data_IF_157267382534
#
_entry.id   IF_157267382534
#
_cell.length_a   1.000
_cell.length_b   1.000
_cell.length_c   1.000
_cell.angle_alpha   90.00
_cell.angle_beta   90.00
_cell.angle_gamma   90.00
#
_symmetry.space_group_name_H-M   'P 1'
#
loop_
_entity.id
_entity.type
_entity.pdbx_description
1 polymer ?
#
# COMPACT_ATOMS: atom_id res chain seq x y z
N UNK A 1 -4.36 -35.71 32.81
CA UNK A 1 -5.68 -35.47 32.15
C UNK A 1 -4.88 -35.85 30.31
N UNK A 2 -6.00 -36.11 29.50
CA UNK A 2 -5.88 -36.12 28.39
C UNK A 2 -6.05 -34.49 27.66
N UNK A 3 -5.77 -33.98 28.12
CA UNK A 3 -6.12 -32.42 27.70
C UNK A 3 -4.96 -31.81 27.52
N UNK A 4 -3.71 -32.49 28.94
CA UNK A 4 -2.45 -32.00 28.95
C UNK A 4 -1.61 -32.73 27.75
N UNK A 5 -1.99 -34.04 27.99
CA UNK A 5 -1.17 -34.42 26.75
C UNK A 5 -1.29 -34.21 25.71
N UNK A 6 -2.38 -33.64 24.84
CA UNK A 6 -2.75 -33.04 23.78
C UNK A 6 -2.08 -31.51 23.59
N UNK A 7 -2.24 -31.32 24.75
CA UNK A 7 -1.34 -29.76 24.40
C UNK A 7 0.18 -29.79 24.27
N UNK A 8 0.70 -30.76 25.35
CA UNK A 8 2.56 -30.57 25.15
C UNK A 8 2.70 -31.77 23.54
N UNK A 9 1.79 -32.19 23.28
CA UNK A 9 1.61 -32.58 21.73
C UNK A 9 1.76 -31.75 20.77
N UNK A 10 0.81 -30.78 20.49
CA UNK A 10 0.64 -29.57 20.16
C UNK A 10 2.05 -28.30 20.48
N UNK A 11 2.37 -28.28 21.36
CA UNK A 11 3.67 -27.28 21.97
C UNK A 11 4.92 -27.97 21.12
N UNK A 12 5.23 -29.33 20.94
CA UNK A 12 6.04 -29.85 20.75
C UNK A 12 6.50 -30.26 19.33
N UNK A 13 5.03 -29.81 18.39
CA UNK A 13 5.01 -29.95 16.90
C UNK A 13 5.25 -28.48 16.51
N UNK A 14 5.12 -27.48 17.09
CA UNK A 14 5.23 -25.79 16.94
C UNK A 14 6.58 -25.58 17.09
N UNK A 15 7.00 -25.80 18.01
CA UNK A 15 8.33 -26.25 18.21
C UNK A 15 9.75 -26.94 17.73
N UNK A 16 9.17 -27.68 17.19
CA UNK A 16 10.07 -28.44 16.01
C UNK A 16 9.50 -27.83 14.81
N UNK A 17 8.59 -27.08 14.14
CA UNK A 17 8.17 -26.69 13.36
C UNK A 17 8.99 -25.06 13.08
N UNK A 18 9.09 -24.18 14.38
CA UNK A 18 9.71 -22.98 15.03
C UNK A 18 11.28 -23.35 14.12
N UNK A 19 11.44 -24.55 14.96
CA UNK A 19 13.54 -24.75 14.63
C UNK A 19 13.57 -24.49 13.15
N UNK A 20 12.59 -24.92 12.13
CA UNK A 20 13.09 -25.11 11.09
C UNK A 20 12.13 -23.98 9.90
N UNK A 21 11.51 -23.38 10.87
CA UNK A 21 11.20 -21.53 9.88
C UNK A 21 12.40 -21.15 9.48
N UNK A 22 12.12 -20.92 8.05
CA UNK A 22 12.55 -20.14 7.26
C UNK A 22 12.60 -18.40 7.00
N UNK A 23 13.60 -17.57 7.13
CA UNK A 23 12.79 -16.31 7.00
C UNK A 23 12.30 -16.12 5.04
N UNK A 24 11.16 -15.64 5.83
CA UNK A 24 10.02 -15.54 4.99
C UNK A 24 10.76 -14.11 4.22
N UNK A 25 10.99 -13.98 3.22
CA UNK A 25 11.80 -12.73 2.43
C UNK A 25 10.64 -11.65 2.74
N UNK A 26 11.12 -10.64 3.56
CA UNK A 26 9.51 -9.63 3.16
C UNK A 26 9.90 -9.14 1.87
N UNK A 27 8.23 -9.68 1.51
CA UNK A 27 8.14 -8.80 -0.22
C UNK A 27 8.54 -7.78 0.23
N UNK A 28 9.62 -6.89 -1.09
CA UNK A 28 9.55 -5.65 -1.25
C UNK A 28 8.96 -5.06 -1.58
N UNK A 29 7.86 -4.71 -0.78
CA UNK A 29 6.73 -4.15 -1.45
C UNK A 29 6.76 -2.40 -1.55
N UNK A 30 7.15 -2.04 -3.11
CA UNK A 30 7.46 -0.62 -3.83
C UNK A 30 5.76 -0.13 -3.29
N UNK A 31 5.22 0.32 -2.08
CA UNK A 31 3.93 0.74 -1.58
C UNK A 31 3.84 2.11 -2.87
N UNK A 32 3.09 1.50 -4.10
CA UNK A 32 2.14 2.33 -4.58
C UNK A 32 1.53 3.57 -3.93
N UNK A 33 1.87 4.81 -3.89
CA UNK A 33 0.61 5.83 -2.98
C UNK A 33 -0.32 5.98 -3.76
N UNK A 34 -0.19 5.90 -5.03
CA UNK A 34 -1.66 6.19 -6.31
C UNK A 34 -2.80 5.24 -6.63
N UNK A 35 -4.18 6.23 -6.60
CA UNK A 35 -5.63 5.05 -6.25
C UNK A 35 -5.45 5.17 -7.71
N UNK A 36 -5.73 4.16 -8.69
CA UNK A 36 -6.28 3.85 -9.85
C UNK A 36 -7.30 3.72 -9.84
N UNK A 37 -8.35 4.27 -10.43
CA UNK A 37 -9.69 4.74 -10.66
C UNK A 37 -10.15 4.23 -12.28
N UNK A 38 -10.66 3.14 -12.39
CA UNK A 38 -11.56 2.54 -13.69
C UNK A 38 -12.99 2.73 -13.84
N UNK A 39 -13.55 3.84 -15.17
CA UNK A 39 -14.56 3.87 -15.13
C UNK A 39 -14.88 5.29 -15.73
N UNK A 40 -15.73 5.49 -16.27
CA UNK A 40 -16.27 7.42 -16.77
C UNK A 40 -17.85 7.45 -16.07
N UNK A 41 -18.01 6.53 -14.83
CA UNK A 41 -19.98 6.93 -14.56
C UNK A 41 -19.15 8.23 -13.42
N UNK A 42 -20.32 9.26 -13.64
CA UNK A 42 -20.35 10.15 -12.24
C UNK A 42 -19.28 9.91 -10.90
N UNK A 43 -20.04 8.90 -10.35
CA UNK A 43 -19.44 8.33 -9.22
C UNK A 43 -17.35 7.81 -9.40
N UNK A 44 -17.52 7.19 -10.27
CA UNK A 44 -15.77 6.65 -10.61
C UNK A 44 -15.21 8.48 -10.81
N UNK A 45 -15.37 9.32 -11.78
CA UNK A 45 -15.51 10.61 -11.38
C UNK A 45 -15.04 11.50 -10.49
N UNK A 46 -16.25 11.79 -9.54
CA UNK A 46 -16.41 12.13 -8.28
C UNK A 46 -15.33 11.77 -7.12
N UNK A 47 -14.91 9.98 -7.46
CA UNK A 47 -13.67 9.33 -6.69
C UNK A 47 -12.49 10.06 -6.82
N UNK A 48 -12.08 10.70 -8.59
CA UNK A 48 -10.89 11.14 -8.84
C UNK A 48 -10.60 12.36 -8.16
N UNK A 49 -11.88 13.56 -8.40
CA UNK A 49 -11.98 14.89 -7.76
C UNK A 49 -12.02 14.42 -6.35
N UNK A 50 -12.50 13.82 -5.59
CA UNK A 50 -12.19 13.76 -3.79
C UNK A 50 -10.62 13.44 -3.38
N UNK A 51 -10.27 12.48 -4.31
CA UNK A 51 -8.85 12.40 -4.40
C UNK A 51 -7.46 13.03 -4.27
N UNK A 52 -8.27 13.86 -5.77
CA UNK A 52 -7.71 15.08 -6.23
C UNK A 52 -7.55 16.60 -5.15
N UNK A 53 -8.55 16.88 -4.81
CA UNK A 53 -9.13 17.45 -3.63
C UNK A 53 -7.80 17.25 -2.25
N UNK A 54 -7.49 16.03 -2.08
CA UNK A 54 -7.40 15.53 -0.81
C UNK A 54 -5.36 15.14 -1.21
N UNK A 55 -4.93 16.08 -2.13
CA UNK A 55 -3.99 16.30 -2.79
C UNK A 55 -3.11 14.38 -3.03
N UNK A 56 -4.04 13.84 -3.51
CA UNK A 56 -3.54 12.23 -3.54
C UNK A 56 -3.31 11.93 -5.30
N UNK A 57 -2.17 11.14 -5.74
CA UNK A 57 -1.94 10.34 -6.87
C UNK A 57 -3.22 9.72 -6.99
N UNK A 58 -3.94 9.96 -8.10
CA UNK A 58 -4.86 9.19 -9.00
C UNK A 58 -4.21 9.22 -10.48
N UNK A 59 -4.13 7.65 -11.19
CA UNK A 59 -4.46 7.77 -12.35
C UNK A 59 -6.35 7.08 -12.66
N UNK A 60 -6.24 7.54 -13.52
CA UNK A 60 -8.06 7.60 -14.73
C UNK A 60 -7.33 6.99 -15.87
N UNK A 61 -8.85 5.53 -15.94
CA UNK A 61 -8.45 5.55 -16.85
C UNK A 61 -10.40 4.69 -17.62
N UNK A 62 -10.08 4.46 -18.69
CA UNK A 62 -11.39 3.72 -19.08
C UNK A 62 -11.88 2.45 -19.04
N UNK A 63 -13.49 1.94 -18.63
CA UNK A 63 -13.76 1.22 -18.36
C UNK A 63 -13.16 -0.23 -19.73
N UNK A 64 -13.62 -1.39 -20.03
CA UNK A 64 -13.59 -2.13 -21.50
C UNK A 64 -14.53 -1.38 -22.14
N UNK A 65 -14.61 -1.49 -23.32
CA UNK A 65 -15.23 -0.82 -24.27
C UNK A 65 -15.98 0.49 -24.45
N UNK A 66 -15.53 1.07 -23.18
CA UNK A 66 -15.99 2.33 -23.17
C UNK A 66 -14.72 3.42 -22.74
N UNK A 67 -14.08 3.95 -23.31
CA UNK A 67 -12.43 4.75 -22.96
C UNK A 67 -13.08 6.17 -22.29
N UNK A 68 -11.93 6.62 -21.45
CA UNK A 68 -12.45 7.30 -21.26
C UNK A 68 -12.55 9.17 -21.74
N UNK A 69 -13.56 10.01 -21.49
CA UNK A 69 -14.29 10.72 -22.32
C UNK A 69 -13.70 12.04 -22.03
N UNK A 70 -13.21 12.41 -20.79
CA UNK A 70 -12.62 13.36 -20.09
C UNK A 70 -12.55 12.85 -18.73
N UNK A 71 -11.90 13.87 -17.44
CA UNK A 71 -11.41 13.94 -16.17
C UNK A 71 -11.46 15.25 -15.75
N UNK A 72 -11.30 15.50 -14.25
CA UNK A 72 -11.60 16.41 -13.48
C UNK A 72 -9.72 16.69 -13.76
N UNK A 73 -10.21 18.42 -13.78
CA UNK A 73 -8.69 19.02 -14.02
C UNK A 73 -8.05 19.22 -12.19
N UNK A 74 -7.39 18.13 -12.41
CA UNK A 74 -6.47 18.40 -10.72
C UNK A 74 -5.02 17.66 -11.45
N UNK A 75 -3.86 18.58 -10.76
CA UNK A 75 -2.42 18.48 -11.41
C UNK A 75 -2.03 16.89 -10.42
N UNK A 76 -2.17 16.35 -9.71
CA UNK A 76 -2.33 15.03 -9.19
C UNK A 76 -3.46 14.11 -9.54
N UNK A 77 -4.30 14.24 -10.81
CA UNK A 77 -4.96 13.73 -10.83
C UNK A 77 -4.69 12.88 -12.88
N UNK A 78 -3.57 12.05 -13.23
CA UNK A 78 -3.42 11.81 -14.62
C UNK A 78 -4.32 10.70 -15.12
N UNK A 79 -4.82 11.43 -15.72
CA UNK A 79 -6.03 10.66 -16.72
C UNK A 79 -5.39 10.56 -18.08
N UNK A 80 -5.97 9.39 -17.94
CA UNK A 80 -5.37 8.43 -19.79
C UNK A 80 -6.63 8.57 -20.49
N UNK A 81 -7.00 9.46 -21.25
CA UNK A 81 -7.73 9.47 -22.44
C UNK A 81 -7.55 8.32 -23.61
N UNK A 82 -9.09 7.98 -23.83
CA UNK A 82 -8.84 6.59 -24.96
C UNK A 82 -8.68 5.59 -24.67
N UNK A 83 -7.56 5.44 -23.37
CA UNK A 83 -7.10 4.12 -22.35
C UNK A 83 -8.38 3.44 -21.75
N UNK A 84 -8.26 1.98 -21.70
CA UNK A 84 -9.55 1.01 -21.09
C UNK A 84 -8.38 -0.07 -20.36
N UNK A 85 -9.03 -0.05 -19.10
CA UNK A 85 -8.14 -1.05 -18.73
C UNK A 85 -8.75 -2.37 -18.62
N UNK A 86 -8.02 -3.79 -18.79
CA UNK A 86 -8.58 -4.70 -19.32
C UNK A 86 -8.80 -5.87 -18.02
N UNK A 87 -7.27 -5.81 -16.84
CA UNK A 87 -7.42 -6.60 -16.04
C UNK A 87 -6.72 -6.25 -15.24
N UNK A 88 -6.98 -6.44 -13.95
CA UNK A 88 -6.63 -6.53 -12.60
C UNK A 88 -6.19 -7.25 -12.21
N UNK A 89 -4.69 -7.57 -10.85
CA UNK A 89 -4.60 -8.57 -10.12
C UNK A 89 -3.69 -7.39 -8.40
N UNK A 90 -3.55 -8.45 -7.72
CA UNK A 90 -2.75 -7.90 -6.48
C UNK A 90 -3.80 -7.43 -5.10
N UNK A 91 -3.44 -6.41 -4.48
CA UNK A 91 -3.97 -6.34 -3.24
C UNK A 91 -3.76 -5.08 -2.86
N UNK A 92 -4.20 -4.29 -1.71
CA UNK A 92 -3.42 -3.20 -1.42
C UNK A 92 -2.05 -3.19 -1.02
N UNK A 93 -1.65 -1.82 -2.00
CA UNK A 93 -0.17 -1.51 -2.19
C UNK A 93 0.71 -2.06 -2.95
N UNK A 94 0.17 -2.82 -3.92
CA UNK A 94 0.59 -3.78 -5.49
C UNK A 94 -0.47 -4.16 -5.74
N UNK A 95 -1.28 -3.17 -6.25
CA UNK A 95 -1.93 -3.88 -7.36
C UNK A 95 -1.72 -3.56 -8.98
N UNK A 96 -1.42 -4.21 -9.76
CA UNK A 96 -1.11 -4.26 -11.20
C UNK A 96 -2.30 -4.08 -12.10
N UNK A 97 -2.83 -2.97 -12.63
CA UNK A 97 -3.51 -2.71 -13.83
C UNK A 97 -3.27 -2.47 -15.30
N UNK A 98 -3.66 -3.93 -16.40
CA UNK A 98 -3.43 -3.61 -17.08
C UNK A 98 -4.29 -2.89 -18.22
N UNK A 99 -3.77 -1.85 -19.10
CA UNK A 99 -4.51 -1.01 -19.49
C UNK A 99 -3.97 -1.12 -21.23
N UNK A 100 -5.15 -0.86 -22.25
CA UNK A 100 -4.77 -0.60 -23.57
C UNK A 100 -4.74 0.93 -23.71
N UNK A 101 -3.59 1.46 -23.96
CA UNK A 101 -3.37 2.69 -24.48
C UNK A 101 -4.47 2.93 -25.81
N UNK A 102 -4.40 4.21 -25.93
CA UNK A 102 -5.33 4.95 -27.24
C UNK A 102 -4.28 4.35 -28.62
N UNK A 103 -3.16 3.80 -28.30
CA UNK A 103 -2.22 3.33 -29.65
C UNK A 103 -2.21 2.12 -29.75
N UNK A 104 -3.50 1.31 -28.94
CA UNK A 104 -3.06 -0.14 -28.82
C UNK A 104 -2.18 -0.92 -28.19
N UNK A 105 -1.16 -0.01 -27.12
CA UNK A 105 -0.02 -0.53 -26.85
C UNK A 105 -0.58 -1.10 -25.30
N UNK A 106 -0.29 -2.06 -24.83
CA UNK A 106 -0.57 -2.83 -24.07
C UNK A 106 0.49 -2.00 -22.48
N UNK A 107 -0.05 -1.43 -21.58
CA UNK A 107 1.08 -0.99 -20.16
C UNK A 107 0.48 -1.78 -19.25
N UNK A 108 1.48 -1.60 -18.13
CA UNK A 108 0.96 -2.19 -16.73
C UNK A 108 1.40 -1.05 -15.78
N UNK A 109 -0.14 -0.45 -14.81
CA UNK A 109 0.52 0.32 -14.25
C UNK A 109 -0.15 -0.25 -12.79
N UNK A 110 1.39 0.02 -11.59
CA UNK A 110 1.28 -0.34 -10.16
C UNK A 110 0.27 0.70 -9.56
N UNK A 111 -0.47 0.01 -8.56
CA UNK A 111 -1.45 1.15 -7.48
C UNK A 111 -1.57 0.55 -6.46
N UNK A 112 -1.53 1.53 -5.51
CA UNK A 112 -1.88 0.96 -4.29
C UNK A 112 -3.47 0.85 -4.17
N UNK A 113 -4.31 1.40 -4.16
CA UNK A 113 -5.73 1.26 -4.21
C UNK A 113 -6.81 1.20 -5.56
N UNK A 114 -7.38 0.78 -5.88
CA UNK A 114 -8.39 0.14 -6.91
C UNK A 114 -10.06 0.81 -6.89
N UNK A 115 -10.51 1.57 -7.32
CA UNK A 115 -11.89 2.17 -7.33
C UNK A 115 -12.71 1.76 -8.86
N UNK A 116 -13.43 0.80 -8.62
CA UNK A 116 -13.84 0.59 -9.97
C UNK A 116 -15.37 0.78 -9.94
N UNK A 117 -15.61 1.56 -11.55
CA UNK A 117 -16.99 2.35 -11.95
C UNK A 117 -17.78 1.21 -12.24
N UNK A 118 -19.06 1.16 -12.29
CA UNK A 118 -20.32 0.15 -12.19
C UNK A 118 -19.79 -0.26 -13.56
N UNK A 119 -19.19 -0.07 -14.77
CA UNK A 119 -18.92 -0.93 -16.25
C UNK A 119 -17.84 -1.57 -15.95
N UNK A 120 -16.80 -1.01 -15.23
CA UNK A 120 -15.24 -1.83 -14.97
C UNK A 120 -16.01 -3.08 -13.92
N UNK A 121 -16.90 -2.74 -12.89
CA UNK A 121 -16.60 -4.19 -12.07
C UNK A 121 -17.38 -5.46 -12.77
N UNK A 122 -18.40 -5.08 -14.04
CA UNK A 122 -18.68 -6.11 -14.88
C UNK A 122 -17.90 -6.64 -15.44
N UNK A 123 -16.60 -6.14 -15.93
CA UNK A 123 -15.98 -6.40 -17.34
C UNK A 123 -15.20 -6.69 -17.02
N UNK A 124 -14.42 -6.44 -16.01
CA UNK A 124 -12.77 -6.50 -15.59
C UNK A 124 -12.33 -7.82 -14.81
N UNK A 125 -11.85 -8.46 -15.30
CA UNK A 125 -11.12 -9.84 -14.42
C UNK A 125 -10.54 -9.50 -13.38
N UNK A 126 -10.90 -9.69 -12.05
CA UNK A 126 -9.92 -9.81 -11.10
C UNK A 126 -8.63 -11.35 -11.13
N UNK A 127 -7.45 -11.29 -11.26
CA UNK A 127 -6.82 -12.17 -11.05
C UNK A 127 -5.89 -12.43 -9.70
N UNK A 128 -5.92 -13.09 -8.84
CA UNK A 128 -5.63 -13.65 -7.48
C UNK A 128 -4.19 -13.81 -7.92
N UNK A 129 -3.62 -14.74 -8.05
CA UNK A 129 -2.97 -15.42 -8.85
C UNK A 129 -2.39 -15.70 -10.59
N UNK A 130 -1.12 -15.56 -11.18
CA UNK A 130 -1.40 -15.93 -12.53
C UNK A 130 -1.84 -17.51 -12.92
N UNK A 131 -1.40 -18.35 -11.81
CA UNK A 131 -2.26 -19.61 -11.96
C UNK A 131 -3.40 -19.70 -11.57
N UNK A 132 -4.06 -18.69 -11.08
CA UNK A 132 -5.74 -18.92 -10.83
C UNK A 132 -6.02 -18.81 -11.87
N UNK A 133 -7.41 -19.35 -12.45
CA UNK A 133 -8.62 -18.82 -13.09
C UNK A 133 -8.70 -17.13 -12.75
N UNK A 134 -9.37 -16.00 -13.70
CA UNK A 134 -10.39 -15.10 -13.38
C UNK A 134 -11.14 -15.63 -12.65
N UNK A 135 -11.93 -14.70 -11.78
CA UNK A 135 -13.32 -15.04 -11.10
C UNK A 135 -13.45 -13.20 -10.93
N UNK A 136 -15.07 -13.03 -11.04
CA UNK A 136 -15.95 -12.30 -10.29
C UNK A 136 -15.65 -12.02 -8.85
N UNK A 137 -14.86 -11.33 -8.37
CA UNK A 137 -15.36 -10.76 -7.06
C UNK A 137 -16.76 -10.84 -6.63
N UNK A 138 -16.75 -11.39 -5.43
CA UNK A 138 -18.63 -10.89 -4.97
C UNK A 138 -18.27 -9.65 -3.94
N UNK A 139 -19.44 -9.15 -3.95
CA UNK A 139 -19.38 -7.73 -2.72
C UNK A 139 -21.03 -8.11 -2.60
N UNK A 140 -21.29 -8.01 -1.14
CA UNK A 140 -22.57 -7.64 -0.44
C UNK A 140 -22.66 -6.79 0.72
N UNK A 141 -23.81 -6.08 0.71
CA UNK A 141 -23.95 -5.40 1.72
C UNK A 141 -24.59 -5.96 2.73
N UNK A 142 -24.04 -6.08 4.18
CA UNK A 142 -24.40 -6.55 5.02
C UNK A 142 -25.53 -5.93 5.62
N UNK A 143 -26.61 -7.47 5.98
CA UNK A 143 -27.77 -7.36 6.48
C UNK A 143 -27.98 -7.44 8.07
N UNK A 144 -28.59 -6.84 8.54
CA UNK A 144 -28.73 -6.66 9.71
C UNK A 144 -29.18 -8.23 10.39
N UNK A 145 -28.75 -9.14 11.01
CA UNK A 145 -29.18 -10.66 11.38
C UNK A 145 -28.89 -11.64 10.47
N UNK A 146 -27.79 -11.36 9.33
CA UNK A 146 -27.09 -12.26 8.39
C UNK A 146 -25.84 -12.87 8.64
N UNK A 147 -25.82 -13.42 9.20
CA UNK A 147 -24.44 -14.22 9.21
C UNK A 147 -23.58 -14.82 8.30
N UNK A 148 -22.60 -15.12 8.23
CA UNK A 148 -21.56 -14.91 7.12
C UNK A 148 -21.13 -13.79 5.94
N UNK A 149 -21.78 -13.06 5.87
CA UNK A 149 -21.46 -11.87 4.90
C UNK A 149 -20.40 -10.64 5.77
N UNK A 150 -19.34 -10.53 4.99
CA UNK A 150 -17.98 -10.66 5.76
C UNK A 150 -17.85 -8.48 5.55
N UNK A 151 -18.52 -7.32 5.59
CA UNK A 151 -18.20 -6.21 5.19
C UNK A 151 -18.94 -5.27 5.80
N UNK A 152 -18.74 -4.59 6.66
CA UNK A 152 -19.07 -3.24 7.49
C UNK A 152 -19.34 -2.23 6.66
N UNK A 153 -19.03 -1.83 5.30
CA UNK A 153 -17.82 -0.79 4.64
C UNK A 153 -18.72 -0.36 3.34
N UNK A 154 -19.83 0.51 3.03
CA UNK A 154 -20.87 0.65 1.75
C UNK A 154 -18.87 0.83 0.07
N UNK A 155 -19.17 0.11 -0.46
CA UNK A 155 -18.05 -0.33 -1.67
C UNK A 155 -17.04 -0.90 -1.73
N UNK A 156 -16.94 -1.06 -0.12
CA UNK A 156 -15.69 -2.48 -0.11
C UNK A 156 -15.58 -3.90 -0.57
N UNK A 157 -15.03 -4.74 -0.82
CA UNK A 157 -14.75 -5.99 -1.83
C UNK A 157 -14.10 -7.01 -0.98
N UNK A 158 -14.01 -8.08 -0.88
CA UNK A 158 -13.57 -8.76 -0.48
C UNK A 158 -11.93 -9.22 -0.94
N UNK A 159 -11.38 -7.87 -1.39
CA UNK A 159 -10.19 -8.05 -1.69
C UNK A 159 -9.73 -6.58 -1.45
N UNK A 160 -8.92 -6.70 -0.12
CA UNK A 160 -8.05 -5.09 0.43
C UNK A 160 -7.76 -4.50 -0.53
N UNK A 161 -8.25 -3.20 -0.68
CA UNK A 161 -7.96 -1.74 -1.19
C UNK A 161 -8.27 -1.85 -2.29
N UNK A 162 -9.33 -2.91 -2.83
CA UNK A 162 -10.46 -3.14 -3.82
C UNK A 162 -11.73 -2.27 -4.12
N UNK A 163 -12.47 -1.66 -4.39
CA UNK A 163 -13.85 -0.36 -4.01
C UNK A 163 -14.35 -0.10 -4.98
N UNK A 164 -16.04 -0.28 -4.89
CA UNK A 164 -16.26 0.07 -5.93
C UNK A 164 -17.01 1.90 -5.48
N UNK A 165 -17.04 2.36 -6.67
CA UNK A 165 -17.36 3.94 -7.28
C UNK A 165 -18.62 3.62 -6.19
N UNK A 166 -19.52 2.95 -7.16
CA UNK A 166 -20.86 2.97 -7.01
C UNK A 166 -21.81 1.58 -6.68
N UNK A 167 -21.43 1.45 -5.33
CA UNK A 167 -22.32 -0.08 -4.59
C UNK A 167 -23.58 0.15 -5.18
N UNK A 168 -24.01 -1.06 -5.90
CA UNK A 168 -25.37 -1.77 -5.79
C UNK A 168 -26.24 -1.47 -4.34
N UNK A 169 -27.64 -1.47 -3.59
CA UNK A 169 -28.11 -1.91 -2.62
C UNK A 169 -28.28 -0.75 -1.71
N UNK A 170 -27.43 0.07 -2.20
CA UNK A 170 -27.47 2.32 -1.47
C UNK A 170 -28.02 2.89 -2.60
N UNK A 171 -28.97 3.56 -1.79
CA UNK A 171 -29.90 4.54 -2.06
C UNK A 171 -29.77 5.92 -1.63
N UNK A 172 -28.35 6.52 -2.50
CA UNK A 172 -27.49 7.75 -2.80
C UNK A 172 -27.65 8.42 -4.07
N UNK A 173 -27.09 9.34 -4.12
CA UNK A 173 -26.64 9.91 -5.40
C UNK A 173 -25.57 9.20 -6.01
N UNK A 174 -25.15 9.31 -7.12
CA UNK A 174 -23.61 9.03 -7.84
C UNK A 174 -22.71 9.73 -7.11
N UNK A 175 -23.03 11.11 -7.00
CA UNK A 175 -21.66 12.34 -6.24
C UNK A 175 -21.69 11.51 -4.84
N UNK A 176 -22.82 11.70 -3.73
CA UNK A 176 -22.24 10.88 -2.14
C UNK A 176 -21.48 9.20 -2.41
N UNK A 177 -21.85 8.72 -3.44
CA UNK A 177 -21.51 7.32 -3.69
C UNK A 177 -19.63 7.27 -3.95
N UNK A 178 -19.58 8.11 -5.06
CA UNK A 178 -18.11 8.76 -5.46
C UNK A 178 -17.05 9.46 -4.52
N UNK A 179 -17.68 10.35 -3.82
CA UNK A 179 -17.22 10.74 -2.76
C UNK A 179 -16.74 9.57 -1.78
N UNK A 180 -17.61 9.20 -1.00
CA UNK A 180 -17.24 7.74 -0.50
C UNK A 180 -16.22 6.98 -0.58
N UNK A 181 -16.62 6.24 -1.99
CA UNK A 181 -15.73 5.86 -2.27
C UNK A 181 -13.96 6.52 -2.38
N UNK A 182 -13.67 7.23 -2.88
CA UNK A 182 -12.80 8.35 -2.58
C UNK A 182 -12.16 8.57 -1.43
N UNK A 183 -13.04 8.56 -0.05
CA UNK A 183 -12.71 8.68 0.98
C UNK A 183 -12.09 7.57 1.48
N UNK A 184 -13.10 6.45 0.80
CA UNK A 184 -12.18 4.68 1.56
C UNK A 184 -10.97 4.97 1.22
N UNK A 185 -10.67 5.00 -0.34
CA UNK A 185 -9.76 4.62 -0.74
C UNK A 185 -7.88 5.54 -0.01
N UNK A 186 -8.68 6.83 0.29
CA UNK A 186 -8.13 7.76 1.69
C UNK A 186 -8.01 6.89 2.42
N UNK A 187 -8.61 6.00 3.32
CA UNK A 187 -8.48 5.80 4.51
C UNK A 187 -7.59 4.46 4.31
N UNK A 188 -7.36 3.68 3.46
CA UNK A 188 -6.18 2.92 2.84
C UNK A 188 -5.08 2.81 2.50
N UNK A 189 -5.05 4.31 1.99
CA UNK A 189 -3.82 4.80 1.43
C UNK A 189 -3.41 5.89 2.19
N UNK A 190 -2.42 5.46 2.46
CA UNK A 190 -1.49 6.75 3.29
C UNK A 190 -1.05 7.22 2.09
N UNK A 191 -0.94 8.93 2.58
CA UNK A 191 -0.98 10.12 2.07
C UNK A 191 0.60 10.26 1.53
N UNK A 192 1.36 9.68 1.44
CA UNK A 192 2.76 9.56 1.22
C UNK A 192 3.11 8.15 1.68
N UNK A 193 5.10 8.29 1.91
CA UNK A 193 5.56 7.23 2.73
C UNK A 193 5.66 8.05 4.01
N UNK A 194 5.31 7.10 4.63
CA UNK A 194 4.61 7.64 5.99
C UNK A 194 6.03 8.37 6.75
N UNK A 195 5.89 9.25 6.93
CA UNK A 195 7.03 10.38 7.30
C UNK A 195 7.05 9.37 8.59
N UNK A 196 8.52 9.37 8.79
CA UNK A 196 8.89 8.64 10.04
C UNK A 196 8.90 9.82 10.72
N UNK A 197 8.44 9.46 12.05
CA UNK A 197 8.08 10.15 13.41
C UNK A 197 9.06 10.68 14.15
N UNK A 198 9.78 10.91 13.13
CA UNK A 198 11.60 11.41 13.63
C UNK A 198 12.37 9.89 14.35
N UNK A 199 12.23 8.94 13.83
CA UNK A 199 12.96 7.41 14.38
C UNK A 199 14.08 7.23 13.18
N UNK A 200 14.62 8.11 12.68
CA UNK A 200 15.31 7.48 11.25
C UNK A 200 16.59 7.11 11.79
N UNK A 201 17.27 6.04 11.69
CA UNK A 201 18.18 5.45 11.96
C UNK A 201 19.63 6.08 11.01
N UNK A 202 20.22 6.33 11.65
CA UNK A 202 21.97 7.26 11.29
C UNK A 202 23.06 6.03 11.22
N UNK A 203 24.00 6.66 10.07
CA UNK A 203 25.40 5.45 9.62
C UNK A 203 26.72 6.41 10.07
N UNK A 204 27.04 6.05 10.76
CA UNK A 204 28.39 6.54 11.27
C UNK A 204 29.59 6.08 10.53
N UNK A 205 29.99 7.25 9.66
CA UNK A 205 30.59 6.70 8.56
C UNK A 205 32.21 6.11 8.98
N UNK A 206 32.78 6.78 10.21
CA UNK A 206 34.26 6.66 10.56
C UNK A 206 33.97 5.10 11.05
N UNK A 207 33.14 4.30 11.74
CA UNK A 207 32.66 3.13 11.80
C UNK A 207 32.32 2.26 10.58
N UNK A 208 31.81 2.52 9.49
CA UNK A 208 31.39 1.98 8.55
C UNK A 208 32.20 1.30 7.83
N UNK A 209 32.38 -0.15 8.14
CA UNK A 209 33.48 -0.98 6.74
C UNK A 209 32.81 -1.08 5.76
N UNK A 210 32.06 -0.34 4.84
CA UNK A 210 31.23 -0.53 3.72
C UNK A 210 31.04 -1.98 3.20
N UNK A 211 30.22 -3.12 4.08
CA UNK A 211 30.31 -4.19 3.72
C UNK A 211 29.02 -4.44 3.13
N UNK A 212 27.67 -3.86 3.55
CA UNK A 212 26.24 -3.40 2.37
C UNK A 212 25.45 -4.62 3.03
N UNK A 213 25.54 -5.59 4.17
CA UNK A 213 24.60 -5.65 4.85
C UNK A 213 23.11 -4.85 4.80
N UNK A 214 23.38 -3.88 5.38
CA UNK A 214 22.02 -2.98 5.86
C UNK A 214 21.24 -2.65 4.54
N UNK A 215 21.86 -2.46 3.35
CA UNK A 215 21.54 -2.03 1.67
C UNK A 215 20.35 -3.67 1.38
N UNK A 216 20.77 -4.74 1.59
CA UNK A 216 20.23 -5.59 1.67
C UNK A 216 19.14 -6.16 2.47
N UNK A 217 19.40 -5.75 4.13
CA UNK A 217 18.62 -5.89 4.89
C UNK A 217 17.56 -5.33 4.92
N UNK A 218 17.25 -3.99 4.45
CA UNK A 218 16.39 -2.44 4.04
C UNK A 218 15.46 -3.03 3.74
N UNK A 219 14.08 -3.19 4.02
CA UNK A 219 12.98 -3.66 2.99
C UNK A 219 12.20 -2.62 2.64
N UNK A 220 12.70 -1.01 2.45
CA UNK A 220 12.65 0.15 1.94
C UNK A 220 13.34 0.61 1.50
N UNK A 221 14.46 0.07 0.85
CA UNK A 221 15.76 0.31 0.00
C UNK A 221 15.72 1.55 0.82
N UNK A 222 15.91 1.93 1.51
CA UNK A 222 16.28 3.87 2.31
C UNK A 222 17.92 3.05 2.30
N UNK A 223 18.47 2.74 2.19
CA UNK A 223 20.30 2.81 2.34
C UNK A 223 20.90 2.70 1.05
N UNK A 224 21.60 3.23 0.31
CA UNK A 224 22.63 3.52 0.01
C UNK A 224 24.23 3.40 -0.12
N UNK A 225 24.87 3.19 -0.58
CA UNK A 225 25.71 3.77 -0.90
C UNK A 225 26.72 4.49 -1.61
N UNK A 226 27.96 5.48 -0.52
CA UNK A 226 28.98 6.42 -0.78
C UNK A 226 30.26 6.28 -1.42
N UNK A 227 31.21 6.90 -1.73
CA UNK A 227 32.58 6.76 -1.77
C UNK A 227 32.78 7.82 -1.07
N UNK A 228 33.78 7.75 0.36
CA UNK A 228 33.99 9.09 0.74
C UNK A 228 35.82 9.11 -0.01
N UNK A 229 36.19 10.45 0.52
CA UNK A 229 37.50 11.36 -0.06
C UNK A 229 38.87 10.10 -0.48
N UNK A 230 38.66 9.11 0.48
CA UNK A 230 39.35 8.45 0.98
C UNK A 230 39.61 7.10 -0.40
N UNK A 231 38.34 7.20 -0.90
CA UNK A 231 38.18 6.05 -1.83
C UNK A 231 37.22 4.87 -0.65
N UNK A 232 37.59 4.92 0.28
CA UNK A 232 36.57 3.54 1.06
C UNK A 232 34.92 3.92 0.89
N UNK A 233 33.90 2.82 1.02
CA UNK A 233 32.56 2.72 0.87
C UNK A 233 32.03 3.06 1.79
N UNK A 234 30.77 4.16 2.25
CA UNK A 234 29.98 4.02 3.52
C UNK A 234 28.81 3.78 3.11
N UNK A 235 28.07 3.05 4.23
CA UNK A 235 26.24 3.28 3.51
C UNK A 235 25.52 4.83 4.29
N UNK A 236 24.63 5.19 3.62
CA UNK A 236 24.34 6.41 3.49
C UNK A 236 22.41 6.08 3.58
N UNK A 237 21.74 6.84 4.17
CA UNK A 237 20.38 6.61 5.19
C UNK A 237 19.47 7.55 4.60
N UNK A 238 18.63 6.62 3.35
CA UNK A 238 17.71 8.32 3.04
C UNK A 238 16.03 8.39 4.06
N UNK A 239 16.58 9.41 5.32
CA UNK A 239 15.61 9.72 5.85
C UNK A 239 14.23 9.61 5.11
N UNK A 240 13.66 9.95 4.27
CA UNK A 240 12.13 10.15 3.57
C UNK A 240 12.06 8.93 3.78
N UNK A 241 12.76 7.72 2.87
CA UNK A 241 12.55 6.29 2.96
C UNK A 241 12.90 5.75 4.13
N UNK A 242 13.31 5.97 4.85
CA UNK A 242 13.62 5.10 6.74
C UNK A 242 12.42 5.07 6.92
N UNK A 243 12.10 3.83 8.04
CA UNK A 243 10.72 4.07 8.39
C UNK A 243 11.18 3.57 10.29
N UNK A 244 12.59 3.64 10.39
CA UNK A 244 12.94 3.14 11.75
C UNK A 244 12.95 1.49 12.14
N UNK A 245 13.05 1.35 11.48
CA UNK A 245 12.56 -0.55 11.66
C UNK A 245 13.69 -1.21 12.67
N UNK A 246 15.00 -0.87 12.54
CA UNK A 246 16.39 -1.28 13.03
C UNK A 246 16.98 -2.30 12.45
N UNK A 247 16.90 -2.88 10.72
CA UNK A 247 16.96 -4.12 10.33
C UNK A 247 18.42 -4.15 10.40
N UNK A 248 18.77 -2.49 9.41
CA UNK A 248 20.15 -2.22 9.33
C UNK A 248 20.93 -1.81 10.75
N UNK A 249 20.54 -1.70 11.81
CA UNK A 249 20.83 -1.67 12.86
C UNK A 249 21.70 -3.22 13.69
N UNK A 250 20.62 -3.81 13.39
CA UNK A 250 20.77 -5.15 14.25
C UNK A 250 21.56 -6.19 12.96
N UNK A 251 21.76 -5.88 11.53
CA UNK A 251 23.01 -6.38 10.64
C UNK A 251 24.10 -6.37 10.68
N UNK A 252 24.56 -4.96 11.88
CA UNK A 252 25.40 -4.00 11.18
C UNK A 252 26.95 -4.84 11.89
N UNK A 253 27.86 -5.49 11.74
CA UNK A 253 29.04 -6.07 12.10
C UNK A 253 29.96 -5.01 12.79
N UNK A 254 29.87 -3.87 12.49
CA UNK A 254 30.75 -2.69 13.06
C UNK A 254 30.03 -2.04 14.30
N UNK A 255 28.95 -2.41 14.31
CA UNK A 255 27.61 -1.51 15.07
C UNK A 255 27.68 0.34 14.43
N UNK A 256 28.18 0.21 13.18
CA UNK A 256 28.02 1.68 12.62
C UNK A 256 26.52 2.60 12.28
N UNK A 257 25.25 1.43 12.60
CA UNK A 257 24.29 1.96 12.14
C UNK A 257 23.52 1.92 13.75
N UNK A 258 22.66 3.29 13.59
CA UNK A 258 22.12 3.54 14.96
C UNK A 258 20.77 4.41 15.13
N UNK A 259 20.20 4.70 16.53
CA UNK A 259 18.88 5.43 16.16
C UNK A 259 19.74 6.27 17.05
N UNK A 260 19.87 7.07 16.40
CA UNK A 260 20.10 8.67 17.55
C UNK A 260 18.68 9.09 18.57
N UNK A 261 17.73 8.24 18.06
CA UNK A 261 16.34 8.71 19.26
C UNK A 261 15.93 8.13 20.49
N UNK A 262 17.00 7.19 21.10
CA UNK A 262 17.94 6.38 22.26
C UNK A 262 17.82 7.12 23.60
N UNK A 263 18.17 7.97 23.54
CA UNK A 263 17.83 8.59 25.42
C UNK A 263 16.86 9.72 25.25
N UNK A 264 16.93 9.22 27.12
CA UNK A 264 15.82 10.01 27.97
C UNK A 264 15.19 11.31 27.46
N UNK A 265 16.85 12.14 27.35
CA UNK A 265 16.59 13.61 26.73
C UNK A 265 15.43 13.70 25.62
N UNK A 266 15.55 12.69 24.09
CA UNK A 266 14.83 12.96 23.22
C UNK A 266 13.31 12.38 23.66
N UNK A 267 13.26 11.71 24.79
CA UNK A 267 11.83 11.21 25.23
C UNK A 267 11.14 12.28 25.65
N UNK A 268 11.79 13.18 26.82
CA UNK A 268 11.33 14.00 27.93
C UNK A 268 11.04 15.13 26.67
N UNK A 269 11.78 15.83 25.33
CA UNK A 269 11.27 16.46 24.39
C UNK A 269 10.57 16.26 23.72
N UNK A 270 10.11 15.02 23.39
CA UNK A 270 9.20 14.58 22.50
C UNK A 270 7.83 14.49 22.98
N UNK A 271 7.77 14.44 24.50
CA UNK A 271 6.50 14.64 25.26
C UNK A 271 6.40 15.81 25.45
N UNK A 272 7.24 16.80 26.02
CA UNK A 272 7.06 18.46 25.99
C UNK A 272 6.59 19.09 24.44
N UNK A 273 6.92 18.91 23.20
CA UNK A 273 6.46 18.79 21.81
C UNK A 273 4.57 18.81 21.85
N UNK A 274 4.83 17.56 22.55
CA UNK A 274 2.84 16.97 22.36
C UNK A 274 2.50 17.50 23.32
N UNK A 275 2.35 17.90 24.60
CA UNK A 275 1.61 18.32 25.22
C UNK A 275 1.50 19.95 25.24
N UNK A 276 2.77 20.52 24.58
CA UNK A 276 2.40 22.04 24.38
C UNK A 276 1.86 22.45 23.03
N UNK A 277 1.33 21.57 21.94
CA UNK A 277 0.81 21.49 21.05
C UNK A 277 -0.97 21.27 21.38
N UNK A 278 -1.48 20.97 22.79
CA UNK A 278 -2.57 21.38 23.46
C UNK A 278 -3.30 21.96 24.25
N UNK A 279 -2.00 23.66 24.42
CA UNK A 279 -2.35 24.55 25.38
C UNK A 279 -2.61 25.89 24.35
#
# INVERSE_FOLDING_TARGET
>A
SLAVSRFKGLLQRSIRRAAHLKSLPTPARQYNFTTAIIGESEAALRSAQTLGQMGMEVFLFGSPDRPLPSAPDYPNVHAFLGSCARSLKGTVGDFRVVVIMEDGTHQVFSAGAVILGDSARRNIAYMPHPDMPPHEFTHSMQAKGLRGIPFFVPGATSIPGLLLASPPGINASERIKGTAAGILAATVMPRGPRQNKGYTVSINENLCRGCGRCVNACPYRAVSFHTNTLGSGYAVVDEALCKGCGDCISICPSNAADSPYRDRLFLEQMIEEVTAQGS
#
